data_IF_444345748018
#
_entry.id   IF_444345748018
#
_cell.length_a   1.000
_cell.length_b   1.000
_cell.length_c   1.000
_cell.angle_alpha   90.00
_cell.angle_beta   90.00
_cell.angle_gamma   90.00
#
_symmetry.space_group_name_H-M   'P 1'
#
loop_
_entity.id
_entity.type
_entity.pdbx_description
1 polymer ?
#
# COMPACT_ATOMS: atom_id res chain seq x y z
N UNK A 1 -12.00 15.83 1.19
CA UNK A 1 -10.83 16.61 1.20
C UNK A 1 -10.98 16.81 -1.18
N UNK A 2 -11.31 18.42 -1.57
CA UNK A 2 -11.81 18.53 -2.53
C UNK A 2 -10.50 18.07 -3.77
N UNK A 3 -10.75 17.81 -5.01
CA UNK A 3 -9.74 17.98 -5.54
C UNK A 3 -10.39 18.40 -6.73
N UNK A 4 -9.20 19.85 -7.43
CA UNK A 4 -9.69 20.22 -8.25
C UNK A 4 -8.45 20.13 -9.15
N UNK A 5 -8.79 19.87 -10.55
CA UNK A 5 -7.70 19.89 -11.28
C UNK A 5 -8.48 20.44 -12.92
N UNK A 6 -7.83 20.51 -13.75
CA UNK A 6 -7.82 21.31 -15.45
C UNK A 6 -9.01 19.94 -15.79
N UNK A 7 -8.90 18.84 -15.75
CA UNK A 7 -9.72 18.02 -16.09
C UNK A 7 -10.24 16.79 -15.69
N UNK A 8 -10.36 17.27 -13.91
CA UNK A 8 -11.17 16.49 -12.88
C UNK A 8 -11.56 17.37 -11.81
N UNK A 9 -12.99 17.47 -11.39
CA UNK A 9 -13.24 17.97 -10.19
C UNK A 9 -13.99 16.91 -8.79
N UNK A 10 -14.23 16.86 -8.23
CA UNK A 10 -14.29 15.54 -7.17
C UNK A 10 -14.16 15.72 -5.21
N UNK A 11 -14.47 15.06 -5.12
CA UNK A 11 -13.85 14.50 -3.30
C UNK A 11 -13.30 13.24 -3.49
N UNK A 12 -12.30 13.47 -2.70
CA UNK A 12 -12.13 12.20 -2.15
C UNK A 12 -10.97 12.32 -0.37
N UNK A 13 -11.64 11.04 0.09
CA UNK A 13 -12.00 10.72 1.30
C UNK A 13 -11.01 9.62 1.85
N UNK A 14 -9.87 9.21 1.19
CA UNK A 14 -8.97 8.71 1.18
C UNK A 14 -7.48 9.09 0.36
N UNK A 15 -6.53 9.15 1.16
CA UNK A 15 -5.35 9.39 0.77
C UNK A 15 -4.26 8.98 1.48
N UNK A 16 -2.54 8.56 1.00
CA UNK A 16 -1.27 7.97 2.08
C UNK A 16 -0.54 9.24 1.48
N UNK A 17 0.21 9.35 2.42
CA UNK A 17 1.65 9.87 2.69
C UNK A 17 2.63 9.06 2.80
N UNK A 18 3.70 9.08 1.99
CA UNK A 18 5.08 7.54 2.02
C UNK A 18 6.31 8.71 1.66
N UNK A 19 6.43 8.78 3.39
CA UNK A 19 7.98 9.33 3.68
C UNK A 19 9.21 8.30 3.31
N UNK A 20 9.98 8.51 2.69
CA UNK A 20 11.20 7.55 2.63
C UNK A 20 12.48 8.26 3.21
N UNK A 21 13.13 8.27 3.90
CA UNK A 21 14.10 9.55 4.64
C UNK A 21 15.25 9.05 4.01
N UNK A 22 16.66 9.35 3.57
CA UNK A 22 18.02 8.96 3.26
C UNK A 22 18.35 7.80 4.58
N UNK A 23 18.73 8.71 5.92
CA UNK A 23 18.55 7.83 6.69
C UNK A 23 17.96 6.08 6.51
N UNK A 24 16.62 6.07 6.09
CA UNK A 24 16.22 4.41 6.31
C UNK A 24 17.54 3.66 5.61
N UNK A 25 17.66 3.70 4.44
CA UNK A 25 18.97 3.20 3.77
C UNK A 25 20.33 3.23 4.30
N UNK A 26 20.04 4.07 5.39
CA UNK A 26 21.90 4.28 6.13
C UNK A 26 22.65 5.59 5.46
N UNK A 27 21.56 6.08 4.31
CA UNK A 27 22.47 7.19 3.69
C UNK A 27 22.77 8.37 4.16
N UNK A 28 23.38 9.28 4.31
CA UNK A 28 24.01 10.70 5.51
C UNK A 28 23.69 11.39 4.00
N UNK A 29 22.67 12.15 4.11
CA UNK A 29 22.14 13.15 2.86
C UNK A 29 21.21 13.96 3.94
N UNK A 30 21.00 15.02 3.31
CA UNK A 30 20.08 16.51 3.79
C UNK A 30 18.72 15.75 3.48
N UNK A 31 17.71 16.04 3.81
CA UNK A 31 16.23 16.18 3.53
C UNK A 31 15.78 17.15 3.04
N UNK A 32 15.41 16.63 1.36
CA UNK A 32 14.62 17.51 0.72
C UNK A 32 13.48 17.05 0.35
N UNK A 33 12.57 18.14 -0.05
CA UNK A 33 11.45 17.82 -0.80
C UNK A 33 11.49 16.30 -1.40
N UNK A 34 9.45 15.94 -1.38
CA UNK A 34 9.33 14.50 -1.87
C UNK A 34 10.21 14.15 -3.19
N UNK A 35 10.40 12.97 -3.40
CA UNK A 35 11.06 12.15 -4.25
C UNK A 35 10.44 11.34 -4.90
N UNK A 36 10.69 11.67 -6.28
CA UNK A 36 9.70 10.33 -7.11
C UNK A 36 9.59 9.01 -6.74
N UNK A 37 10.41 7.89 -5.72
CA UNK A 37 10.35 7.32 -5.89
C UNK A 37 9.13 7.11 -4.10
N UNK A 38 8.86 8.06 -3.51
CA UNK A 38 8.36 8.35 -2.40
C UNK A 38 7.05 8.50 -3.21
N UNK A 39 6.66 9.41 -4.19
CA UNK A 39 5.38 9.54 -5.13
C UNK A 39 4.72 8.28 -5.65
N UNK A 40 5.87 7.45 -6.29
CA UNK A 40 5.63 6.34 -6.86
C UNK A 40 4.94 5.40 -6.39
N UNK A 41 6.04 5.01 -4.53
CA UNK A 41 5.79 3.82 -4.14
C UNK A 41 4.11 4.58 -3.06
N UNK A 42 4.15 5.35 -2.87
CA UNK A 42 3.02 5.90 -2.06
C UNK A 42 1.72 5.80 -2.77
N UNK A 43 1.78 6.47 -4.09
CA UNK A 43 0.29 5.86 -5.23
C UNK A 43 0.32 4.63 -5.06
N UNK A 44 1.04 3.86 -5.11
CA UNK A 44 1.01 2.35 -5.71
C UNK A 44 0.20 1.97 -4.17
N UNK A 45 0.43 2.12 -3.29
CA UNK A 45 0.23 2.10 -1.39
C UNK A 45 -1.26 2.65 -1.43
N UNK A 46 -1.79 3.61 -1.56
CA UNK A 46 -2.68 4.36 -2.01
C UNK A 46 -3.53 3.35 -3.05
N UNK A 47 -2.88 3.33 -4.06
CA UNK A 47 -4.20 2.22 -4.96
C UNK A 47 -4.64 0.91 -4.86
N UNK A 48 -3.46 0.50 -3.86
CA UNK A 48 -3.96 -0.88 -3.07
C UNK A 48 -4.93 -0.85 -1.74
N UNK A 49 -4.60 0.23 -0.94
CA UNK A 49 -5.33 0.16 -0.24
C UNK A 49 -6.91 1.17 -0.49
N UNK A 50 -7.25 1.82 -1.34
CA UNK A 50 -8.43 2.60 -2.12
C UNK A 50 -9.24 1.61 -2.30
N UNK A 51 -9.16 0.13 -3.17
CA UNK A 51 -10.22 -0.50 -3.55
C UNK A 51 -10.64 -1.23 -2.22
N UNK A 52 -10.12 -1.05 -1.16
CA UNK A 52 -11.12 -2.07 0.02
C UNK A 52 -11.35 -0.50 0.86
N UNK A 53 -11.53 0.48 0.71
CA UNK A 53 -11.70 1.58 1.68
C UNK A 53 -13.29 1.61 1.32
N UNK A 54 -14.00 1.55 2.70
CA UNK A 54 -15.67 2.17 2.40
C UNK A 54 -16.07 3.50 1.93
N UNK A 55 -16.62 3.29 0.75
CA UNK A 55 -17.25 4.47 0.34
C UNK A 55 -17.81 5.59 0.90
N UNK A 56 -18.65 4.88 2.05
CA UNK A 56 -19.61 5.95 3.01
C UNK A 56 -18.93 5.98 4.32
N UNK A 57 -17.43 6.08 4.32
CA UNK A 57 -16.94 6.18 5.39
C UNK A 57 -17.14 7.86 5.47
N UNK A 58 -17.48 8.37 6.95
CA UNK A 58 -17.94 9.73 6.92
C UNK A 58 -16.27 10.75 7.51
N UNK A 59 -15.51 9.86 7.40
CA UNK A 59 -13.94 10.69 7.65
C UNK A 59 -13.27 10.60 6.43
N UNK A 60 -12.64 11.63 6.64
CA UNK A 60 -11.21 12.08 5.50
C UNK A 60 -10.31 11.32 6.42
N UNK A 61 -9.56 9.83 5.43
CA UNK A 61 -8.42 9.51 6.31
C UNK A 61 -7.42 9.60 5.36
N UNK A 62 -6.45 9.91 6.47
CA UNK A 62 -4.75 9.79 5.77
C UNK A 62 -3.85 8.87 6.78
N UNK A 63 -3.66 8.26 6.06
CA UNK A 63 -2.60 6.88 6.37
C UNK A 63 -0.75 7.67 5.62
N UNK A 64 -0.11 7.60 6.73
CA UNK A 64 1.11 8.37 6.72
C UNK A 64 1.79 7.27 6.92
N UNK A 65 2.67 6.85 6.48
CA UNK A 65 4.15 5.82 6.48
C UNK A 65 5.16 6.36 6.47
N UNK A 66 5.91 6.53 7.33
CA UNK A 66 7.23 6.55 8.33
C UNK A 66 8.23 5.44 8.03
N UNK A 67 9.46 5.08 6.76
CA UNK A 67 10.28 4.50 6.66
C UNK A 67 11.34 4.78 7.38
N UNK A 68 11.69 3.99 8.68
CA UNK A 68 12.27 4.17 9.35
C UNK A 68 13.72 3.56 9.20
N UNK A 69 13.89 2.35 8.79
CA UNK A 69 14.70 1.48 8.46
C UNK A 69 13.94 0.31 6.70
N UNK A 70 15.19 0.30 5.97
CA UNK A 70 14.81 -0.53 4.70
C UNK A 70 15.63 -1.10 4.10
N UNK A 71 15.35 -2.28 3.48
CA UNK A 71 16.25 -3.18 2.93
C UNK A 71 15.71 -4.20 1.98
N UNK A 72 14.68 -3.37 1.01
CA UNK A 72 14.12 -3.49 -0.10
C UNK A 72 12.52 -3.88 0.50
N UNK A 73 11.44 -3.78 -0.45
CA UNK A 73 10.07 -3.45 -0.44
C UNK A 73 9.38 -2.86 0.53
N UNK A 74 9.92 -1.74 1.07
CA UNK A 74 9.06 -0.55 2.39
C UNK A 74 8.16 -0.35 1.80
N UNK A 75 7.70 -0.31 0.17
CA UNK A 75 6.08 0.36 -0.31
C UNK A 75 4.95 -1.35 0.20
N UNK A 76 5.72 -2.29 0.16
CA UNK A 76 4.88 -3.87 0.31
C UNK A 76 4.69 -3.54 1.70
N UNK A 77 5.60 -3.08 2.56
CA UNK A 77 5.52 -3.14 3.84
C UNK A 77 4.41 -1.83 4.33
N UNK A 78 4.61 -0.84 3.95
CA UNK A 78 3.63 0.19 3.90
C UNK A 78 1.76 -0.34 2.98
N UNK A 79 1.75 -1.22 2.47
CA UNK A 79 0.43 -2.13 2.25
C UNK A 79 -0.04 -3.02 3.19
N UNK A 80 1.09 -3.62 4.05
CA UNK A 80 0.89 -4.30 4.94
C UNK A 80 0.70 -3.17 6.69
N UNK A 81 1.41 -2.52 7.09
CA UNK A 81 0.91 -1.91 7.87
C UNK A 81 -0.30 -1.02 7.89
N UNK A 82 -0.22 -0.20 6.40
CA UNK A 82 -1.21 0.58 6.66
C UNK A 82 -2.98 -0.27 6.72
N UNK A 83 -2.54 -1.00 6.27
CA UNK A 83 -4.08 -2.28 6.06
C UNK A 83 -4.52 -2.49 8.12
N UNK A 84 -3.08 -2.97 8.77
CA UNK A 84 -3.45 -3.13 10.18
C UNK A 84 -3.92 -1.62 10.70
N UNK A 85 -3.23 -0.59 10.43
CA UNK A 85 -3.45 0.65 10.83
C UNK A 85 -5.09 1.19 10.50
N UNK A 86 -5.69 1.05 9.52
CA UNK A 86 -6.94 1.12 8.89
C UNK A 86 -7.70 0.15 9.81
N UNK A 87 -7.65 -0.76 10.00
CA UNK A 87 -8.27 -1.68 11.09
C UNK A 87 -8.52 -1.23 12.33
N UNK A 88 -7.05 -1.25 12.95
CA UNK A 88 -6.98 -0.56 14.22
C UNK A 88 -7.54 0.95 14.84
N UNK A 89 -7.52 1.50 13.75
CA UNK A 89 -8.42 2.73 13.64
C UNK A 89 -9.66 2.76 13.88
N UNK A 90 -10.46 1.42 13.18
CA UNK A 90 -11.83 1.07 13.47
C UNK A 90 -12.58 1.51 11.79
N UNK A 91 -11.68 1.61 10.94
CA UNK A 91 -12.00 1.97 9.35
C UNK A 91 -12.13 0.82 9.17
N UNK A 92 -13.90 0.26 8.67
CA UNK A 92 -14.44 -0.77 8.19
C UNK A 92 -13.98 -1.28 6.66
N UNK A 93 -12.57 -1.76 6.46
CA UNK A 93 -12.10 -2.10 5.23
C UNK A 93 -12.75 -3.41 4.38
N UNK A 94 -13.45 -3.51 3.47
CA UNK A 94 -13.98 -4.82 2.99
C UNK A 94 -13.72 -5.87 3.08
N UNK A 95 -11.76 -5.97 3.12
CA UNK A 95 -11.20 -6.77 3.26
C UNK A 95 -9.55 -6.53 3.43
N UNK A 96 -8.67 -7.18 4.57
CA UNK A 96 -7.23 -7.20 4.59
C UNK A 96 -6.60 -7.20 3.06
N UNK A 97 -5.65 -6.04 2.94
CA UNK A 97 -4.44 -6.76 1.77
C UNK A 97 -3.31 -6.22 2.25
N UNK A 98 -2.86 -7.56 1.64
CA UNK A 98 -1.14 -7.84 1.63
C UNK A 98 -0.39 -7.28 0.68
N UNK A 99 0.51 -7.39 0.50
CA UNK A 99 1.45 -6.99 -0.64
C UNK A 99 3.25 -7.92 -0.46
N UNK A 100 3.42 -8.48 -1.99
CA UNK A 100 5.14 -9.39 -1.58
C UNK A 100 5.60 -8.30 -3.24
N UNK A 101 6.80 -7.64 -2.90
CA UNK A 101 7.62 -7.59 -3.95
C UNK A 101 8.59 -8.90 -4.72
N UNK A 102 8.13 -9.49 -5.80
CA UNK A 102 8.97 -10.70 -6.64
C UNK A 102 10.30 -10.15 -7.84
N UNK A 103 10.95 -10.70 -7.79
CA UNK A 103 12.64 -10.23 -8.59
C UNK A 103 12.34 -11.16 -9.28
N UNK A 104 13.08 -11.03 -10.24
CA UNK A 104 13.64 -12.07 -11.56
C UNK A 104 15.21 -11.81 -11.74
N UNK A 105 16.03 -13.20 -11.86
CA UNK A 105 17.18 -13.03 -12.04
C UNK A 105 17.69 -14.10 -13.52
N UNK A 106 17.78 -13.71 -14.35
CA UNK A 106 18.11 -14.22 -15.77
C UNK A 106 19.59 -14.73 -16.36
N UNK A 107 19.93 -15.40 -17.14
CA UNK A 107 21.25 -15.63 -17.81
C UNK A 107 20.99 -15.45 -19.13
N UNK A 108 19.63 -15.73 -19.29
CA UNK A 108 19.18 -15.88 -20.94
C UNK A 108 18.70 -17.46 -21.38
N UNK A 109 18.84 -17.76 -20.83
CA UNK A 109 18.50 -19.65 -20.99
C UNK A 109 17.76 -20.18 -19.78
N UNK A 110 18.13 -19.78 -18.41
CA UNK A 110 17.54 -19.78 -17.04
C UNK A 110 17.16 -19.02 -16.55
N UNK A 111 15.71 -18.98 -15.94
CA UNK A 111 15.21 -17.51 -14.90
C UNK A 111 15.15 -17.97 -13.72
N UNK A 112 15.51 -17.78 -12.88
CA UNK A 112 14.49 -17.80 -11.33
C UNK A 112 13.92 -17.07 -11.04
N UNK A 113 12.94 -17.14 -10.26
CA UNK A 113 11.48 -15.52 -9.96
C UNK A 113 12.18 -15.87 -8.33
N UNK A 114 11.91 -14.70 -7.89
CA UNK A 114 12.33 -14.57 -6.34
C UNK A 114 11.31 -14.30 -5.20
N UNK A 115 11.39 -14.20 -4.46
CA UNK A 115 9.79 -14.14 -3.92
C UNK A 115 10.43 -12.90 -2.30
N UNK A 116 9.86 -11.77 -2.11
CA UNK A 116 10.28 -11.03 -0.86
C UNK A 116 11.41 -10.36 -0.72
N UNK A 117 12.17 -10.12 -2.47
CA UNK A 117 13.34 -9.41 -2.50
C UNK A 117 14.07 -9.02 -1.49
N UNK A 118 15.24 -8.67 -1.05
CA UNK A 118 16.04 -7.44 -0.41
C UNK A 118 16.64 -6.52 -1.39
N UNK A 119 16.93 -5.54 -1.07
CA UNK A 119 17.44 -4.51 -1.85
C UNK A 119 18.56 -4.53 -3.19
N UNK A 120 19.36 -5.40 -2.83
CA UNK A 120 20.66 -5.79 -3.93
C UNK A 120 19.76 -6.77 -5.39
N UNK A 121 18.81 -7.40 -4.38
CA UNK A 121 18.35 -8.37 -5.15
C UNK A 121 17.17 -7.27 -6.47
N UNK A 122 17.05 -6.19 -5.56
CA UNK A 122 15.80 -5.53 -6.50
C UNK A 122 17.32 -4.86 -7.47
N UNK A 123 18.01 -4.49 -6.98
CA UNK A 123 18.70 -3.58 -7.73
C UNK A 123 19.99 -3.94 -8.86
N UNK A 124 20.51 -5.12 -8.29
CA UNK A 124 20.80 -6.45 -9.71
C UNK A 124 19.98 -7.22 -10.38
N UNK A 125 18.95 -7.30 -10.36
CA UNK A 125 17.82 -8.06 -10.49
C UNK A 125 17.45 -7.59 -12.18
N UNK A 126 16.79 -8.22 -12.75
CA UNK A 126 16.35 -7.96 -13.94
C UNK A 126 14.69 -7.20 -13.90
N UNK A 127 13.72 -8.18 -13.01
CA UNK A 127 12.76 -7.47 -12.40
C UNK A 127 12.67 -7.01 -11.64
N UNK A 128 11.78 -5.73 -11.09
CA UNK A 128 11.13 -5.59 -9.58
C UNK A 128 9.22 -5.85 -10.09
N UNK A 129 8.58 -7.02 -9.39
CA UNK A 129 7.25 -7.02 -9.67
C UNK A 129 6.70 -6.61 -8.28
N UNK A 130 5.63 -5.64 -7.82
CA UNK A 130 5.15 -5.94 -6.53
C UNK A 130 3.73 -5.97 -7.05
N UNK A 131 2.97 -7.19 -6.07
CA UNK A 131 1.39 -7.15 -6.50
C UNK A 131 0.91 -7.45 -4.66
N UNK A 132 0.34 -6.46 -4.90
CA UNK A 132 -0.98 -6.60 -3.59
C UNK A 132 -2.37 -6.96 -3.85
N UNK A 133 -2.60 -7.28 -2.41
CA UNK A 133 -4.26 -8.44 -2.82
C UNK A 133 -4.75 -8.29 -1.39
N UNK A 134 -5.68 -8.55 -2.20
CA UNK A 134 -6.66 -9.67 -0.48
C UNK A 134 -6.97 -11.05 -0.36
N UNK A 135 -7.68 -12.03 -0.32
CA UNK A 135 -7.99 -13.28 -0.04
C UNK A 135 -8.27 -13.49 -1.48
N UNK A 136 -9.19 -12.94 -2.19
CA UNK A 136 -10.01 -12.89 -3.37
C UNK A 136 -9.27 -12.32 -4.51
N UNK A 137 -8.15 -11.71 -4.47
CA UNK A 137 -7.53 -11.14 -5.83
C UNK A 137 -6.99 -9.70 -5.94
N UNK A 138 -6.07 -9.47 -6.60
CA UNK A 138 -5.38 -8.49 -7.10
C UNK A 138 -5.79 -7.24 -6.75
N UNK A 139 -5.06 -6.40 -5.76
CA UNK A 139 -5.88 -4.36 -5.66
C UNK A 139 -4.98 -3.84 -6.64
N UNK A 140 -3.71 -3.62 -6.98
CA UNK A 140 -2.59 -3.14 -7.70
C UNK A 140 -1.44 -4.24 -7.59
N UNK A 141 -0.39 -3.63 -9.05
CA UNK A 141 0.90 -4.29 -9.06
C UNK A 141 1.27 -2.94 -9.59
N UNK A 142 2.70 -3.19 -9.79
CA UNK A 142 3.62 -2.40 -10.16
C UNK A 142 4.71 -3.12 -10.70
N UNK A 143 5.34 -3.11 -12.22
CA UNK A 143 6.13 -4.29 -12.52
C UNK A 143 7.51 -3.02 -13.47
N UNK A 144 8.58 -3.37 -13.20
CA UNK A 144 9.66 -2.65 -13.40
C UNK A 144 10.42 -3.68 -14.41
N UNK A 145 10.82 -3.60 -15.35
CA UNK A 145 11.73 -4.29 -15.87
C UNK A 145 12.73 -3.81 -16.81
N UNK A 146 13.78 -4.34 -16.45
CA UNK A 146 15.44 -4.55 -16.79
C UNK A 146 16.06 -4.62 -17.93
N UNK A 147 15.36 -5.55 -18.37
CA UNK A 147 15.61 -6.67 -19.62
C UNK A 147 14.77 -6.06 -20.80
N UNK A 148 15.12 -6.92 -22.23
CA UNK A 148 14.30 -6.70 -23.12
C UNK A 148 12.10 -6.85 -23.39
N UNK A 149 12.04 -7.11 -22.20
CA UNK A 149 10.87 -7.98 -22.10
C UNK A 149 10.84 -9.25 -21.48
N UNK A 150 9.78 -9.94 -21.11
CA UNK A 150 9.63 -11.23 -20.50
C UNK A 150 8.79 -12.39 -21.28
N UNK A 151 9.03 -13.21 -21.25
CA UNK A 151 7.83 -14.34 -21.80
C UNK A 151 6.57 -14.49 -20.65
N UNK A 152 5.67 -14.84 -21.71
CA UNK A 152 3.96 -14.72 -20.46
C UNK A 152 4.45 -16.05 -19.66
N UNK A 153 5.32 -17.24 -19.76
CA UNK A 153 5.63 -18.08 -18.71
C UNK A 153 6.31 -17.60 -17.57
N UNK A 154 7.10 -16.64 -18.14
CA UNK A 154 7.61 -15.85 -16.85
C UNK A 154 6.76 -15.38 -15.81
N UNK A 155 6.05 -14.46 -16.51
CA UNK A 155 4.52 -13.80 -15.87
C UNK A 155 3.79 -14.63 -15.40
N UNK A 156 3.34 -15.19 -15.25
CA UNK A 156 2.33 -16.04 -15.13
C UNK A 156 3.11 -17.12 -13.90
N UNK A 157 4.03 -17.62 -13.67
CA UNK A 157 4.64 -17.96 -12.56
C UNK A 157 5.23 -17.40 -11.33
N UNK A 158 5.79 -15.58 -11.89
CA UNK A 158 5.76 -14.60 -11.20
C UNK A 158 4.63 -14.64 -10.75
N UNK A 159 3.34 -14.46 -11.18
CA UNK A 159 2.14 -13.65 -10.42
C UNK A 159 1.41 -15.37 -9.43
N UNK A 160 1.88 -16.33 -9.98
CA UNK A 160 1.13 -17.56 -8.97
C UNK A 160 2.27 -17.64 -7.86
N UNK A 161 3.81 -17.66 -7.63
CA UNK A 161 4.20 -17.64 -6.72
C UNK A 161 4.11 -15.95 -5.99
N UNK A 162 4.02 -15.13 -6.44
CA UNK A 162 3.32 -14.28 -5.77
C UNK A 162 2.10 -14.00 -5.04
N UNK A 163 1.25 -14.72 -5.76
CA UNK A 163 -0.36 -14.90 -5.08
C UNK A 163 0.02 -16.18 -3.96
N UNK A 164 0.96 -16.83 -3.21
CA UNK A 164 1.18 -17.99 -2.39
C UNK A 164 1.77 -17.04 -2.03
N UNK A 165 2.94 -16.82 -1.88
CA UNK A 165 4.04 -15.41 -0.79
C UNK A 165 2.63 -14.27 -0.04
N UNK A 166 2.35 -13.78 -1.15
CA UNK A 166 1.13 -12.75 -0.31
C UNK A 166 -0.02 -13.37 0.30
N UNK A 167 -0.63 -14.32 0.28
CA UNK A 167 -1.77 -15.19 1.31
C UNK A 167 -0.37 -15.11 2.25
N UNK A 168 0.38 -15.90 2.11
CA UNK A 168 1.25 -16.08 3.76
C UNK A 168 1.26 -15.39 4.64
N UNK A 169 1.62 -14.23 4.12
CA UNK A 169 2.22 -12.74 4.65
C UNK A 169 0.53 -12.34 5.00
N UNK A 170 -0.53 -12.44 4.11
CA UNK A 170 -1.77 -11.97 4.78
C UNK A 170 -2.16 -12.73 6.00
N UNK A 171 -2.08 -14.48 6.07
CA UNK A 171 -2.16 -14.80 7.03
C UNK A 171 -1.46 -14.63 8.58
N UNK A 172 -0.07 -13.79 8.24
CA UNK A 172 0.60 -13.55 9.17
C UNK A 172 -0.13 -12.49 10.04
N UNK A 173 -0.08 -11.18 8.99
CA UNK A 173 -0.75 -10.11 8.85
C UNK A 173 -2.41 -10.27 9.90
N UNK A 174 -3.11 -11.51 9.85
CA UNK A 174 -4.37 -11.24 10.51
C UNK A 174 -4.31 -11.89 11.53
N UNK A 175 -3.52 -12.69 11.75
CA UNK A 175 -2.78 -12.91 13.32
C UNK A 175 -2.57 -12.22 14.76
N UNK A 176 -2.54 -11.01 14.11
CA UNK A 176 -1.98 -9.45 14.60
C UNK A 176 -3.38 -9.13 14.55
N UNK A 177 -4.26 -8.83 13.89
CA UNK A 177 -5.90 -8.48 14.18
C UNK A 177 -6.48 -9.06 12.67
N UNK A 178 -7.37 -9.93 13.74
CA UNK A 178 -8.29 -10.70 12.11
C UNK A 178 -9.49 -9.36 11.71
N UNK A 179 -9.88 -8.75 12.44
CA UNK A 179 -11.21 -7.73 12.04
C UNK A 179 -10.64 -6.36 12.62
N UNK A 180 -10.94 -5.67 11.57
CA UNK A 180 -11.71 -3.79 12.09
C UNK A 180 -11.89 -3.78 13.63
N UNK A 181 -11.37 -2.39 14.39
CA UNK A 181 -12.30 -2.68 15.64
C UNK A 181 -13.53 -1.75 15.65
N UNK A 182 -14.29 -2.45 16.14
CA UNK A 182 -15.81 -2.08 16.90
C UNK A 182 -16.51 -0.55 16.43
N UNK A 183 -15.38 0.32 16.45
CA UNK A 183 -15.88 1.73 16.77
C UNK A 183 -14.00 2.46 16.38
N UNK A 184 -14.33 3.58 15.99
CA UNK A 184 -13.29 4.48 15.99
C UNK A 184 -12.49 4.83 17.46
N UNK A 185 -11.37 5.30 17.82
CA UNK A 185 -10.59 5.27 19.07
C UNK A 185 -11.29 6.35 19.80
N UNK A 186 -11.22 6.68 21.25
CA UNK A 186 -12.40 7.43 22.12
C UNK A 186 -11.40 8.77 21.75
N UNK A 187 -10.45 9.33 21.18
CA UNK A 187 -9.85 10.48 20.99
C UNK A 187 -10.17 10.93 19.60
N UNK A 188 -10.59 9.90 18.28
CA UNK A 188 -10.95 10.24 17.41
C UNK A 188 -11.98 11.28 17.05
N UNK A 189 -12.14 12.33 16.38
CA UNK A 189 -13.21 12.98 16.24
C UNK A 189 -14.35 12.76 15.89
N UNK A 190 -15.23 12.84 16.60
CA UNK A 190 -17.25 12.02 16.43
C UNK A 190 -17.98 12.80 15.75
N UNK A 191 -18.23 12.44 15.02
CA UNK A 191 -19.85 13.30 14.54
C UNK A 191 -21.19 13.08 15.51
N UNK A 192 -21.98 14.02 15.74
CA UNK A 192 -22.93 13.85 16.52
C UNK A 192 -23.57 14.78 15.90
N UNK A 193 -25.31 14.19 15.34
CA UNK A 193 -26.90 14.47 14.79
C UNK A 193 -26.90 15.28 16.02
N UNK A 194 -27.49 16.59 16.04
CA UNK A 194 -28.22 16.97 16.76
C UNK A 194 -29.54 17.90 16.17
N UNK A 195 -30.18 17.59 16.67
CA UNK A 195 -31.79 17.95 16.22
C UNK A 195 -31.90 19.45 17.14
N UNK A 196 -32.09 20.37 16.66
CA UNK A 196 -32.64 21.54 17.76
C UNK A 196 -33.53 22.42 16.95
N UNK A 197 -34.41 22.67 17.69
CA UNK A 197 -35.94 23.49 17.69
C UNK A 197 -35.91 24.54 16.55
N UNK A 198 -36.84 24.66 15.70
CA UNK A 198 -36.92 25.53 14.94
C UNK A 198 -37.17 27.05 15.87
N UNK A 199 -37.63 27.06 16.52
CA UNK A 199 -37.74 28.15 17.94
C UNK A 199 -36.00 29.12 18.45
N UNK A 200 -35.23 27.87 17.89
CA UNK A 200 -33.36 28.06 18.85
C UNK A 200 -33.02 28.94 17.44
N UNK A 201 -33.55 29.10 16.31
CA UNK A 201 -33.20 29.68 14.84
C UNK A 201 -32.61 31.38 15.00
N UNK A 202 -33.07 31.85 16.23
CA UNK A 202 -33.34 33.12 16.04
C UNK A 202 -31.58 33.41 17.50
#
# INVERSE_FOLDING_TARGET
NIIDSPTHQGEENFYLHYNFPPFSTGEARPLRGTSRREIGHGNLAQRALSKVFPKDCPYTVRVVSEVLESNGSSSMATVCSGTMALMDAGVKISKPVSGIAMGLISDGERYSVLSDILGDEDHLGDMDFKVTGTSDGITACQMDIKIKGLSYEIIVKALEQARIGRLEILNELTKTIEQPASSVKPHAPKMVKVVIDCLLYT
#
